data_IF_704561860194
#
_entry.id   IF_704561860194
#
_cell.length_a   1.000
_cell.length_b   1.000
_cell.length_c   1.000
_cell.angle_alpha   90.00
_cell.angle_beta   90.00
_cell.angle_gamma   90.00
#
_symmetry.space_group_name_H-M   'P 1'
#
loop_
_entity.id
_entity.type
_entity.pdbx_description
1 polymer ?
#
# COMPACT_ATOMS: atom_id res chain seq x y z
N UNK A 1 -12.28 -11.29 7.61
CA UNK A 1 -12.36 -10.33 8.89
C UNK A 1 -13.53 -10.41 10.53
N UNK A 2 -12.91 -11.19 11.39
CA UNK A 2 -13.61 -11.05 12.72
C UNK A 2 -14.22 -9.52 13.31
N UNK A 3 -13.33 -8.93 12.98
CA UNK A 3 -14.07 -7.50 14.21
C UNK A 3 -15.15 -6.96 12.66
N UNK A 4 -15.04 -6.87 11.45
CA UNK A 4 -15.62 -6.80 10.35
C UNK A 4 -17.39 -7.48 10.66
N UNK A 5 -16.49 -8.90 10.27
CA UNK A 5 -17.72 -9.62 10.64
C UNK A 5 -18.59 -10.01 12.47
N UNK A 6 -18.16 -9.84 13.08
CA UNK A 6 -18.29 -9.37 14.67
C UNK A 6 -19.60 -8.24 14.31
N UNK A 7 -19.11 -6.97 14.13
CA UNK A 7 -19.45 -6.14 13.65
C UNK A 7 -20.95 -5.94 13.44
N UNK A 8 -20.99 -7.07 11.67
CA UNK A 8 -22.09 -7.22 11.03
C UNK A 8 -23.21 -8.38 11.83
N UNK A 9 -23.01 -9.36 12.38
CA UNK A 9 -23.55 -10.28 13.22
C UNK A 9 -24.12 -9.61 14.73
N UNK A 10 -23.37 -8.79 15.35
CA UNK A 10 -23.86 -7.68 16.13
C UNK A 10 -24.88 -7.07 16.19
N UNK A 11 -24.96 -6.48 15.12
CA UNK A 11 -26.04 -5.64 13.80
C UNK A 11 -27.38 -6.47 13.76
N UNK A 12 -26.59 -8.02 13.10
CA UNK A 12 -28.17 -8.83 12.96
C UNK A 12 -29.11 -9.64 14.04
N UNK A 13 -28.34 -9.66 15.37
CA UNK A 13 -28.44 -9.93 16.60
C UNK A 13 -29.73 -9.21 17.11
N UNK A 14 -29.42 -7.86 17.04
CA UNK A 14 -30.03 -6.44 17.41
C UNK A 14 -31.14 -6.49 16.44
N UNK A 15 -31.03 -6.64 14.86
CA UNK A 15 -32.27 -6.77 14.44
C UNK A 15 -32.96 -8.12 14.65
N UNK A 16 -32.88 -9.53 15.14
CA UNK A 16 -33.52 -9.91 15.21
C UNK A 16 -34.62 -9.88 16.48
N UNK A 17 -33.54 -9.65 17.76
CA UNK A 17 -34.23 -9.41 18.84
C UNK A 17 -35.40 -8.37 18.98
N UNK A 18 -35.11 -7.28 18.38
CA UNK A 18 -36.30 -6.09 17.77
C UNK A 18 -37.16 -6.58 16.99
N UNK A 19 -37.36 -7.57 15.95
CA UNK A 19 -38.14 -8.10 15.18
C UNK A 19 -38.88 -9.04 15.60
N UNK A 20 -38.42 -9.61 17.11
CA UNK A 20 -39.09 -10.80 18.20
C UNK A 20 -39.56 -9.84 19.01
N UNK A 21 -39.19 -9.04 19.52
CA UNK A 21 -39.74 -8.10 20.35
C UNK A 21 -41.61 -7.20 19.35
N UNK A 22 -40.98 -7.07 18.40
CA UNK A 22 -42.34 -6.36 17.80
C UNK A 22 -43.53 -7.25 17.05
N UNK A 23 -43.02 -8.68 16.93
CA UNK A 23 -43.72 -9.66 16.51
C UNK A 23 -44.84 -10.21 17.84
N UNK A 24 -44.08 -10.49 19.07
CA UNK A 24 -44.67 -10.27 20.42
C UNK A 24 -45.73 -9.22 21.43
N UNK A 25 -44.79 -8.21 20.98
CA UNK A 25 -45.83 -7.07 21.70
C UNK A 25 -46.62 -7.06 20.48
N UNK A 26 -48.04 -6.23 21.12
CA UNK A 26 -49.06 -5.73 19.91
C UNK A 26 -48.44 -4.18 20.07
N UNK A 27 -47.67 -4.43 18.93
CA UNK A 27 -46.58 -3.09 18.32
C UNK A 27 -47.88 -3.16 16.90
N UNK A 28 -48.52 -1.50 17.08
CA UNK A 28 -49.35 -0.99 16.43
C UNK A 28 -48.72 -0.58 14.77
N UNK A 29 -49.48 -1.24 14.04
CA UNK A 29 -49.54 -1.91 12.77
C UNK A 29 -48.49 -0.41 12.01
N UNK A 30 -48.98 0.58 12.45
CA UNK A 30 -48.44 2.15 12.24
C UNK A 30 -46.80 2.28 12.42
N UNK A 31 -46.45 1.72 13.68
CA UNK A 31 -45.35 1.86 13.83
C UNK A 31 -43.63 0.74 13.19
N UNK A 32 -44.81 -0.09 12.29
CA UNK A 32 -43.73 -1.39 11.25
C UNK A 32 -42.66 -0.55 10.63
N UNK A 33 -43.09 1.03 10.22
CA UNK A 33 -42.57 1.35 9.35
C UNK A 33 -41.02 1.99 10.07
N UNK A 34 -41.38 2.96 10.77
CA UNK A 34 -40.03 2.94 11.76
C UNK A 34 -39.27 2.08 12.40
N UNK A 35 -39.79 0.80 12.54
CA UNK A 35 -38.65 -0.08 13.14
C UNK A 35 -37.86 -0.74 12.08
N UNK A 36 -38.52 -0.92 10.81
CA UNK A 36 -37.42 -0.75 9.76
C UNK A 36 -36.99 0.37 9.38
N UNK A 37 -37.00 1.51 9.22
CA UNK A 37 -36.42 2.67 9.09
C UNK A 37 -34.69 2.24 9.99
N UNK A 38 -35.44 2.52 11.19
CA UNK A 38 -34.28 2.15 12.12
C UNK A 38 -33.46 0.74 12.12
N UNK A 39 -33.49 -0.26 11.37
CA UNK A 39 -32.81 -1.64 11.09
C UNK A 39 -32.22 -1.31 9.83
N UNK A 40 -32.28 0.05 8.65
CA UNK A 40 -31.47 0.29 7.77
C UNK A 40 -30.31 1.50 8.31
N UNK A 41 -30.89 2.48 9.34
CA UNK A 41 -29.86 3.19 10.30
C UNK A 41 -28.71 2.39 10.72
N UNK A 42 -29.39 1.24 11.23
CA UNK A 42 -28.66 0.52 12.17
C UNK A 42 -27.45 -0.25 11.31
N UNK A 43 -28.10 -0.61 10.42
CA UNK A 43 -26.45 -1.42 9.36
C UNK A 43 -26.07 -0.67 8.70
N UNK A 44 -26.11 0.66 8.75
CA UNK A 44 -25.51 1.87 7.61
C UNK A 44 -24.33 2.09 8.71
N UNK A 45 -24.62 2.27 10.15
CA UNK A 45 -23.87 2.48 11.13
C UNK A 45 -22.80 1.09 11.31
N UNK A 46 -23.36 0.38 11.62
CA UNK A 46 -22.62 -1.01 11.93
C UNK A 46 -21.36 -1.45 10.25
N UNK A 47 -21.70 -0.83 8.93
CA UNK A 47 -21.51 -1.02 8.09
C UNK A 47 -20.23 -0.19 8.27
N UNK A 48 -20.26 1.25 8.71
CA UNK A 48 -19.11 2.33 8.72
C UNK A 48 -18.09 1.83 9.98
N UNK A 49 -18.86 1.21 11.52
CA UNK A 49 -18.24 1.47 12.39
C UNK A 49 -17.26 0.02 12.41
N UNK A 50 -17.49 -1.37 11.93
CA UNK A 50 -17.12 -2.12 11.53
C UNK A 50 -15.74 -1.90 11.04
N UNK A 51 -15.34 -1.21 9.87
CA UNK A 51 -13.82 -0.62 9.36
C UNK A 51 -13.16 0.17 9.71
N UNK A 52 -13.86 0.74 10.20
CA UNK A 52 -12.87 1.99 11.41
C UNK A 52 -12.55 1.49 12.73
N UNK A 53 -13.29 0.38 13.50
CA UNK A 53 -13.10 -0.38 14.53
C UNK A 53 -11.57 -1.21 13.86
N UNK A 54 -11.77 -1.97 12.83
CA UNK A 54 -10.66 -2.66 12.30
C UNK A 54 -9.15 -1.79 11.79
N UNK A 55 -9.25 -0.87 11.54
CA UNK A 55 -8.06 0.28 10.89
C UNK A 55 -7.42 0.53 12.51
N UNK A 56 -8.39 0.56 13.68
CA UNK A 56 -7.70 1.06 15.34
C UNK A 56 -7.17 0.04 15.22
N UNK A 57 -8.24 -1.28 14.91
CA UNK A 57 -7.10 -2.28 15.99
C UNK A 57 -6.12 -2.71 15.09
N UNK A 58 -6.01 -2.46 13.92
CA UNK A 58 -4.87 -2.50 12.69
C UNK A 58 -3.80 -1.85 13.09
N UNK A 59 -3.78 -0.42 13.74
CA UNK A 59 -2.62 0.05 14.11
C UNK A 59 -1.58 -0.25 15.66
N UNK A 60 -1.92 -1.23 16.23
CA UNK A 60 -1.97 -1.18 17.02
C UNK A 60 -0.78 -2.88 17.23
N UNK A 61 -1.40 -3.75 16.29
CA UNK A 61 -0.34 -5.03 15.83
C UNK A 61 0.93 -3.90 15.53
N UNK A 62 2.11 -5.09 15.78
CA UNK A 62 3.38 -4.95 15.07
C UNK A 62 3.40 -5.35 13.53
N UNK A 63 3.95 -4.18 12.51
CA UNK A 63 4.21 -4.51 11.57
C UNK A 63 5.21 -4.14 10.80
N UNK A 64 5.95 -4.98 10.34
CA UNK A 64 6.94 -4.81 9.64
C UNK A 64 7.25 -5.02 8.30
N UNK A 65 8.33 -4.55 7.60
CA UNK A 65 8.58 -4.28 6.17
C UNK A 65 9.44 -5.86 5.74
N UNK A 66 8.32 -6.34 4.30
CA UNK A 66 8.99 -7.89 4.48
C UNK A 66 8.81 -7.73 2.63
N UNK A 67 10.46 -7.83 2.08
CA UNK A 67 11.05 -8.11 1.12
C UNK A 67 10.18 -8.81 0.24
N UNK A 68 9.09 -8.30 -1.01
CA UNK A 68 7.86 -8.37 -1.96
C UNK A 68 8.65 -8.63 -3.48
N UNK A 69 10.03 -7.97 -3.79
CA UNK A 69 10.15 -8.54 -5.31
C UNK A 69 11.37 -7.68 -5.10
N UNK A 70 12.34 -7.83 -6.19
CA UNK A 70 13.63 -7.73 -6.22
C UNK A 70 13.60 -7.36 -7.92
N UNK A 71 14.24 -6.17 -8.08
CA UNK A 71 13.87 -6.51 -9.68
C UNK A 71 15.73 -6.16 -9.89
N UNK A 72 15.95 -6.45 -11.15
CA UNK A 72 16.71 -6.53 -11.75
C UNK A 72 17.01 -5.36 -12.73
N UNK A 73 18.30 -3.77 -12.59
CA UNK A 73 18.00 -3.22 -13.18
C UNK A 73 19.24 -2.80 -14.12
N UNK A 74 18.79 -1.89 -15.34
CA UNK A 74 19.45 -2.06 -16.40
C UNK A 74 20.65 -0.57 -16.34
N UNK A 75 21.63 -1.62 -16.31
CA UNK A 75 23.10 -0.36 -17.09
C UNK A 75 22.61 0.12 -18.61
N UNK A 76 22.57 1.10 -18.59
CA UNK A 76 22.79 2.01 -20.73
C UNK A 76 24.21 1.92 -20.65
N UNK A 77 24.56 1.46 -21.69
CA UNK A 77 25.90 1.58 -22.66
C UNK A 77 25.77 2.87 -23.20
N UNK A 78 26.84 3.82 -22.65
CA UNK A 78 27.09 4.67 -23.63
C UNK A 78 27.71 4.34 -24.71
N UNK A 79 28.11 4.62 -25.66
CA UNK A 79 28.60 4.03 -26.83
C UNK A 79 30.46 4.59 -26.85
N UNK A 80 30.58 4.66 -25.80
CA UNK A 80 32.06 5.62 -25.68
C UNK A 80 32.86 4.52 -24.58
N UNK A 81 31.78 3.68 -23.79
CA UNK A 81 33.03 2.69 -22.67
C UNK A 81 32.72 1.09 -23.50
N UNK A 82 33.51 0.08 -22.47
CA UNK A 82 33.51 -1.19 -23.08
C UNK A 82 32.68 -1.98 -21.84
N UNK A 83 32.52 -1.00 -21.21
CA UNK A 83 31.41 -1.32 -19.66
C UNK A 83 30.17 -0.46 -19.47
N UNK A 84 29.20 -0.94 -19.27
CA UNK A 84 27.51 -0.04 -19.49
C UNK A 84 27.65 0.23 -17.92
N UNK A 85 27.63 1.71 -17.63
CA UNK A 85 27.74 2.41 -16.23
C UNK A 85 26.04 2.25 -15.66
N UNK A 86 25.39 2.02 -14.70
CA UNK A 86 23.86 2.50 -14.18
C UNK A 86 23.89 3.75 -13.96
N UNK A 87 22.63 3.92 -14.33
CA UNK A 87 22.26 5.59 -14.37
C UNK A 87 20.81 5.70 -13.35
N UNK A 88 20.93 6.35 -12.59
CA UNK A 88 19.78 6.19 -11.59
C UNK A 88 19.16 7.50 -12.64
N UNK A 89 18.60 8.12 -13.03
CA UNK A 89 17.89 8.89 -13.31
C UNK A 89 16.85 9.87 -12.65
N UNK A 90 17.47 11.42 -12.23
CA UNK A 90 15.87 11.83 -11.33
C UNK A 90 15.68 13.38 -12.28
N UNK A 91 14.64 13.76 -12.21
CA UNK A 91 13.75 15.18 -12.83
C UNK A 91 12.48 15.38 -12.32
N UNK A 92 11.82 16.61 -13.07
CA UNK A 92 10.52 16.63 -12.59
C UNK A 92 9.61 16.60 -13.76
N UNK A 93 8.05 16.57 -13.26
CA UNK A 93 7.50 16.29 -14.17
C UNK A 93 5.88 16.76 -13.56
N UNK A 94 5.11 16.91 -14.30
CA UNK A 94 4.11 18.29 -13.76
C UNK A 94 4.49 18.53 -12.26
N UNK A 95 5.41 19.51 -11.75
CA UNK A 95 6.06 19.57 -10.60
C UNK A 95 6.00 18.28 -9.17
N UNK A 96 5.97 17.20 -9.96
CA UNK A 96 6.62 16.18 -9.08
C UNK A 96 8.16 15.47 -9.30
N UNK A 97 8.76 15.05 -8.01
CA UNK A 97 10.23 14.44 -8.57
C UNK A 97 9.77 13.03 -8.50
N UNK A 98 10.31 12.60 -9.81
CA UNK A 98 10.66 10.99 -9.82
C UNK A 98 11.92 10.55 -10.12
N UNK A 99 12.04 9.54 -10.00
CA UNK A 99 13.39 8.58 -9.79
C UNK A 99 12.80 7.36 -11.37
N UNK A 100 13.56 8.12 -12.68
CA UNK A 100 13.96 7.11 -13.29
C UNK A 100 14.85 5.96 -14.05
N UNK A 101 14.52 4.86 -14.49
CA UNK A 101 15.09 3.88 -14.41
C UNK A 101 15.20 2.68 -15.52
N UNK A 102 15.43 1.79 -16.30
CA UNK A 102 15.56 0.70 -16.71
C UNK A 102 15.78 -0.95 -16.09
N UNK A 103 14.28 -1.35 -16.25
CA UNK A 103 14.29 -2.40 -15.53
C UNK A 103 14.67 -4.12 -16.49
N UNK A 104 15.20 -5.33 -15.99
CA UNK A 104 14.82 -5.99 -16.83
C UNK A 104 13.35 -6.57 -17.03
N UNK A 105 12.97 -7.32 -18.15
CA UNK A 105 11.77 -7.67 -18.25
C UNK A 105 11.53 -8.85 -19.21
N UNK A 106 11.87 -10.13 -18.46
CA UNK A 106 12.28 -11.31 -19.88
C UNK A 106 13.84 -11.30 -20.52
N UNK A 107 13.65 -10.91 -22.02
CA UNK A 107 14.43 -10.58 -22.67
C UNK A 107 14.10 -8.81 -23.23
N UNK A 108 13.46 -8.84 -22.34
CA UNK A 108 13.05 -6.55 -22.84
C UNK A 108 13.16 -6.18 -21.54
N UNK A 109 13.70 -4.92 -22.17
CA UNK A 109 14.03 -3.68 -21.41
C UNK A 109 13.02 -2.77 -20.99
N UNK A 110 12.48 -2.37 -20.01
CA UNK A 110 11.57 -1.52 -19.72
C UNK A 110 11.50 -0.46 -18.70
N UNK A 111 11.33 1.20 -19.59
CA UNK A 111 11.41 2.71 -19.00
C UNK A 111 10.47 2.23 -17.63
N UNK A 112 10.70 2.95 -16.61
CA UNK A 112 10.39 2.93 -15.34
C UNK A 112 10.28 4.26 -15.00
N UNK A 113 9.38 4.50 -13.75
CA UNK A 113 9.30 5.88 -13.40
C UNK A 113 8.75 5.82 -11.78
N UNK A 114 9.38 6.13 -10.43
CA UNK A 114 8.66 6.17 -9.39
C UNK A 114 8.79 7.38 -8.49
N UNK A 115 7.40 7.94 -8.64
CA UNK A 115 8.05 9.35 -7.96
C UNK A 115 8.40 9.46 -6.03
N UNK A 116 9.14 10.28 -6.03
CA UNK A 116 10.08 10.62 -4.87
C UNK A 116 9.19 11.08 -3.45
N UNK A 117 8.10 11.11 -4.22
CA UNK A 117 6.66 11.88 -3.07
C UNK A 117 5.42 11.08 -2.50
N UNK A 118 5.06 10.08 -3.86
CA UNK A 118 3.72 9.70 -3.60
C UNK A 118 3.59 8.71 -2.47
N UNK A 119 4.87 8.18 -2.48
CA UNK A 119 4.61 6.98 -1.21
C UNK A 119 5.17 7.29 -0.11
N UNK A 120 4.10 6.51 1.10
CA UNK A 120 4.11 6.95 2.27
C UNK A 120 5.68 6.40 3.01
N UNK A 121 6.80 6.30 2.32
CA UNK A 121 8.13 6.47 2.41
C UNK A 121 8.97 7.01 1.49
N UNK A 122 9.62 7.87 1.24
CA UNK A 122 10.65 8.07 0.10
C UNK A 122 11.61 6.69 -0.52
N UNK A 123 12.02 6.46 -1.61
CA UNK A 123 12.83 6.09 -1.58
C UNK A 123 14.32 5.75 -1.10
N UNK A 124 15.06 5.28 -0.57
CA UNK A 124 16.38 5.61 -0.46
C UNK A 124 17.47 4.59 -1.40
N UNK A 125 18.12 5.36 -2.05
CA UNK A 125 18.99 4.83 -2.35
C UNK A 125 20.82 4.45 -2.18
N UNK A 126 21.24 2.93 -2.23
CA UNK A 126 22.60 2.57 -1.08
C UNK A 126 23.40 2.37 -2.78
N UNK A 127 24.66 3.14 -2.34
CA UNK A 127 25.27 2.75 -3.36
C UNK A 127 26.60 2.01 -2.75
N UNK A 128 27.04 0.58 -2.86
CA UNK A 128 27.29 -0.51 -2.18
C UNK A 128 28.45 -1.05 -3.27
N UNK A 129 29.20 -1.84 -2.79
CA UNK A 129 30.60 -2.75 -3.48
C UNK A 129 30.28 -3.70 -4.39
N UNK A 130 29.53 -3.26 -5.39
CA UNK A 130 28.94 -3.87 -6.03
C UNK A 130 28.24 -3.93 -7.63
N UNK A 131 28.67 -4.83 -8.38
CA UNK A 131 28.97 -4.89 -10.28
C UNK A 131 27.02 -4.57 -11.16
N UNK A 132 26.01 -5.16 -10.15
CA UNK A 132 24.94 -5.17 -10.43
C UNK A 132 24.02 -4.20 -9.86
N UNK A 133 22.71 -3.59 -10.36
CA UNK A 133 22.09 -2.69 -9.60
C UNK A 133 20.63 -3.84 -9.91
N UNK A 134 19.72 -3.21 -8.48
CA UNK A 134 18.57 -3.88 -8.16
C UNK A 134 17.61 -2.75 -7.18
N UNK A 135 16.36 -2.99 -7.46
CA UNK A 135 15.49 -2.67 -6.94
C UNK A 135 14.94 -3.07 -5.50
N UNK A 136 14.39 -2.86 -4.95
CA UNK A 136 14.10 -3.93 -3.81
C UNK A 136 12.62 -2.88 -3.19
N UNK A 137 11.49 -3.51 -3.29
CA UNK A 137 10.42 -3.65 -2.79
C UNK A 137 10.17 -4.06 -1.72
N UNK A 138 9.64 -3.39 -0.82
CA UNK A 138 9.51 -3.86 0.65
C UNK A 138 7.65 -3.79 0.45
N UNK A 139 6.79 -4.26 1.01
CA UNK A 139 5.65 -4.23 1.22
C UNK A 139 5.54 -4.67 2.73
N UNK A 140 4.76 -3.34 3.66
CA UNK A 140 4.03 -3.42 4.84
C UNK A 140 3.69 -4.53 5.48
N UNK A 141 3.83 -5.37 6.19
CA UNK A 141 2.76 -6.32 6.33
C UNK A 141 2.70 -7.00 8.28
N UNK A 142 1.35 -7.01 8.60
CA UNK A 142 1.51 -7.83 9.90
C UNK A 142 2.57 -8.45 10.08
N UNK A 143 3.23 -8.37 11.49
CA UNK A 143 4.31 -9.41 11.86
C UNK A 143 3.49 -10.79 11.83
N UNK A 144 2.92 -11.00 12.27
CA UNK A 144 1.90 -12.30 12.85
C UNK A 144 0.39 -12.25 10.72
N UNK A 145 0.56 -13.05 10.31
CA UNK A 145 -0.27 -13.13 9.53
C UNK A 145 -1.61 -13.52 10.15
N UNK A 146 -1.71 -13.95 11.21
CA UNK A 146 -3.27 -14.03 12.18
C UNK A 146 -3.69 -12.51 12.44
N UNK A 147 -3.33 -11.84 12.70
CA UNK A 147 -3.56 -10.33 12.37
C UNK A 147 -4.43 -9.83 11.45
N UNK A 148 -4.24 -10.24 10.20
CA UNK A 148 -5.16 -9.94 9.18
C UNK A 148 -6.68 -10.35 9.13
N UNK A 149 -7.01 -11.10 10.20
CA UNK A 149 -8.28 -11.41 10.46
C UNK A 149 -8.63 -10.31 11.74
N UNK A 150 -7.93 -9.66 12.24
CA UNK A 150 -8.59 -8.72 13.00
C UNK A 150 -8.16 -6.94 12.71
N UNK A 151 -7.61 -7.34 12.23
CA UNK A 151 -7.32 -5.48 11.37
C UNK A 151 -6.73 -5.69 10.37
N UNK A 152 -7.19 -3.87 10.09
CA UNK A 152 -6.44 -3.82 8.61
C UNK A 152 -5.70 -2.29 8.83
N UNK A 153 -5.16 -2.00 7.92
CA UNK A 153 -4.36 -1.12 7.82
C UNK A 153 -3.76 -0.68 6.46
N UNK A 154 -3.90 0.83 6.18
CA UNK A 154 -3.32 1.37 4.61
C UNK A 154 -1.90 0.81 4.37
N UNK A 155 -1.91 -0.09 3.66
CA UNK A 155 -0.21 -0.30 2.74
C UNK A 155 0.43 0.38 3.13
N UNK A 156 1.41 0.37 3.05
CA UNK A 156 2.95 1.21 3.18
C UNK A 156 3.62 0.65 1.89
N UNK A 157 4.55 1.36 0.98
CA UNK A 157 5.44 0.41 0.19
C UNK A 157 6.64 0.77 0.22
N UNK A 158 7.82 0.64 0.15
CA UNK A 158 8.59 1.40 0.34
C UNK A 158 10.09 0.65 -0.51
N UNK A 159 10.70 1.50 -1.55
CA UNK A 159 11.58 1.36 -2.35
C UNK A 159 13.04 1.21 -2.26
N UNK A 160 13.55 0.48 -2.02
CA UNK A 160 15.63 0.56 -1.78
C UNK A 160 16.32 0.08 -3.41
N UNK A 161 16.95 1.45 -3.85
CA UNK A 161 17.90 1.01 -4.90
C UNK A 161 19.34 1.07 -4.45
N UNK A 162 19.39 -0.33 -4.93
CA UNK A 162 20.89 -1.15 -4.44
C UNK A 162 21.78 -0.74 -5.90
N UNK A 163 22.53 -0.03 -5.82
CA UNK A 163 23.69 0.50 -7.20
C UNK A 163 24.95 -0.11 -6.43
N UNK A 164 25.83 -0.01 -7.87
CA UNK A 164 27.08 0.44 -7.69
C UNK A 164 27.47 1.36 -7.47
N UNK A 165 28.97 1.53 -6.58
CA UNK A 165 29.55 2.93 -6.14
C UNK A 165 29.86 3.78 -7.18
N UNK A 166 29.41 4.98 -7.53
CA UNK A 166 29.89 5.92 -8.50
C UNK A 166 28.80 5.79 -9.54
N UNK A 167 27.34 5.15 -8.98
CA UNK A 167 26.65 5.47 -10.38
C UNK A 167 26.14 6.67 -9.89
N UNK A 168 25.90 7.12 -8.82
CA UNK A 168 25.14 8.69 -8.19
C UNK A 168 26.19 9.88 -9.03
N UNK A 169 25.96 10.51 -9.91
CA UNK A 169 26.33 11.78 -10.54
C UNK A 169 26.16 13.03 -9.67
N UNK A 170 27.30 12.99 -8.90
CA UNK A 170 27.68 14.39 -7.99
C UNK A 170 28.18 15.01 -8.90
N UNK A 171 27.43 16.24 -9.22
CA UNK A 171 27.60 17.62 -10.11
C UNK A 171 27.79 17.34 -11.13
N UNK A 172 26.96 16.81 -11.85
CA UNK A 172 26.69 16.71 -13.87
C UNK A 172 26.55 18.22 -14.28
N UNK A 173 27.15 18.38 -14.73
CA UNK A 173 27.35 19.68 -15.45
C UNK A 173 26.86 19.57 -17.32
N UNK A 174 25.82 19.75 -17.46
CA UNK A 174 25.17 20.12 -18.99
C UNK A 174 26.08 20.68 -19.78
N UNK A 175 27.15 19.68 -20.43
CA UNK A 175 27.89 20.40 -21.42
C UNK A 175 26.84 20.32 -22.84
N UNK A 176 25.86 21.31 -23.06
CA UNK A 176 25.62 21.46 -24.70
C UNK A 176 26.46 21.78 -25.56
N UNK A 177 27.10 21.25 -26.16
CA UNK A 177 27.64 20.78 -27.75
C UNK A 177 26.18 21.30 -28.77
#
# INVERSE_FOLDING_TARGET
MYTIFISIVSSVIIFIMVAIKCQWGDYPADKTEEVIEGLWIGFLIGAIIGPLTALKIGTFFPKTYVLTETTELVALHDNSASQGNFFLGCGTMDSEFYYVFYQKEGNAVKFRKISAEDYYETPLIFEEDRSDAILQKYTKRFMKEKNVRWGIFIGSIKYEFHIPKGSILKNFQLDLK
#
